data_IF_520302312172
#
_entry.id   IF_520302312172
#
_cell.length_a   1.000
_cell.length_b   1.000
_cell.length_c   1.000
_cell.angle_alpha   90.00
_cell.angle_beta   90.00
_cell.angle_gamma   90.00
#
_symmetry.space_group_name_H-M   'P 1'
#
loop_
_entity.id
_entity.type
_entity.pdbx_description
1 polymer ?
#
# COMPACT_ATOMS: atom_id res chain seq x y z
N UNK A 1 3.66 -31.45 -16.94
CA UNK A 1 3.34 -30.62 -17.70
C UNK A 1 3.01 -29.23 -17.19
N UNK A 2 3.75 -28.19 -16.83
CA UNK A 2 3.15 -27.10 -16.87
C UNK A 2 1.96 -26.06 -17.56
N UNK A 3 1.35 -26.19 -17.13
CA UNK A 3 0.30 -25.24 -18.17
C UNK A 3 0.79 -23.94 -18.41
N UNK A 4 0.29 -23.53 -19.43
CA UNK A 4 1.14 -22.02 -19.97
C UNK A 4 -0.09 -21.54 -19.98
N UNK A 5 -1.37 -21.41 -20.61
CA UNK A 5 -2.30 -21.08 -21.12
C UNK A 5 -3.70 -21.44 -20.09
N UNK A 6 -4.42 -20.01 -20.39
CA UNK A 6 -6.43 -20.38 -20.06
C UNK A 6 -6.77 -21.26 -20.49
N UNK A 7 -6.68 -21.75 -21.97
CA UNK A 7 -7.23 -22.99 -22.73
C UNK A 7 -7.07 -24.19 -22.41
N UNK A 8 -6.21 -24.23 -22.02
CA UNK A 8 -5.94 -25.76 -21.18
C UNK A 8 -6.44 -25.94 -19.60
N UNK A 9 -7.40 -24.92 -19.01
CA UNK A 9 -7.76 -25.64 -18.00
C UNK A 9 -9.16 -26.05 -17.96
N UNK A 10 -9.54 -26.95 -16.98
CA UNK A 10 -10.50 -27.18 -17.11
C UNK A 10 -11.76 -26.56 -16.49
N UNK A 11 -12.31 -25.67 -17.26
CA UNK A 11 -13.20 -24.47 -17.47
C UNK A 11 -14.20 -24.55 -17.99
N UNK A 12 -15.22 -24.34 -17.85
CA UNK A 12 -16.69 -23.66 -18.02
C UNK A 12 -16.90 -23.04 -19.11
N UNK A 13 -17.19 -22.92 -20.56
CA UNK A 13 -17.23 -21.94 -21.49
C UNK A 13 -17.48 -20.39 -21.12
N UNK A 14 -18.64 -20.35 -20.22
CA UNK A 14 -19.13 -19.03 -19.63
C UNK A 14 -17.56 -18.43 -18.73
N UNK A 15 -17.10 -19.26 -18.24
CA UNK A 15 -15.48 -18.66 -17.90
C UNK A 15 -14.57 -18.39 -18.98
N UNK A 16 -14.72 -19.16 -19.68
CA UNK A 16 -13.42 -18.82 -20.58
C UNK A 16 -14.47 -17.90 -21.37
N UNK A 17 -15.28 -17.33 -21.84
CA UNK A 17 -16.00 -16.61 -22.64
C UNK A 17 -15.67 -15.16 -21.48
N UNK A 18 -15.28 -14.98 -20.01
CA UNK A 18 -15.12 -13.73 -19.30
C UNK A 18 -14.14 -13.91 -19.50
N UNK A 19 -13.02 -14.81 -19.42
CA UNK A 19 -11.49 -14.34 -19.58
C UNK A 19 -10.75 -13.65 -21.44
N UNK A 20 -11.58 -14.28 -21.88
CA UNK A 20 -11.05 -14.11 -23.17
C UNK A 20 -11.26 -12.34 -23.47
N UNK A 21 -12.75 -12.08 -22.72
CA UNK A 21 -12.65 -10.68 -22.91
C UNK A 21 -11.92 -9.74 -21.73
N UNK A 22 -11.54 -10.02 -20.71
CA UNK A 22 -10.50 -9.71 -20.09
C UNK A 22 -9.02 -9.87 -20.74
N UNK A 23 -9.25 -10.57 -21.82
CA UNK A 23 -7.82 -10.50 -22.77
C UNK A 23 -6.65 -11.00 -22.19
N UNK A 24 -7.44 -12.04 -21.43
CA UNK A 24 -6.27 -12.88 -20.93
C UNK A 24 -6.04 -14.30 -21.97
N UNK A 25 -4.54 -14.25 -22.07
CA UNK A 25 -4.10 -15.71 -22.91
C UNK A 25 -2.85 -16.40 -21.98
N UNK A 26 -2.06 -16.10 -21.43
CA UNK A 26 -1.30 -16.31 -20.78
C UNK A 26 -1.56 -16.55 -19.37
N UNK A 27 -0.66 -17.83 -19.02
CA UNK A 27 -0.70 -18.02 -17.27
C UNK A 27 0.07 -17.43 -16.57
N UNK A 28 0.30 -16.54 -15.44
CA UNK A 28 1.00 -15.87 -14.51
C UNK A 28 1.58 -17.39 -13.33
N UNK A 29 3.47 -17.21 -13.30
CA UNK A 29 3.18 -18.21 -12.12
C UNK A 29 2.23 -18.64 -11.10
N UNK A 30 1.74 -17.45 -10.57
CA UNK A 30 0.91 -18.16 -9.19
C UNK A 30 -0.61 -18.57 -9.93
N UNK A 31 -0.98 -18.36 -10.99
CA UNK A 31 -1.94 -18.77 -11.71
C UNK A 31 -1.84 -20.50 -12.22
N UNK A 32 -0.61 -19.97 -13.00
CA UNK A 32 -0.35 -21.67 -13.24
C UNK A 32 -0.14 -22.99 -12.20
N UNK A 33 0.16 -22.51 -11.13
CA UNK A 33 0.35 -23.04 -9.87
C UNK A 33 -1.14 -23.31 -8.88
N UNK A 34 -1.35 -22.20 -8.58
CA UNK A 34 -2.57 -22.23 -7.82
C UNK A 34 -4.52 -23.00 -8.22
N UNK A 35 -4.78 -22.51 -9.45
CA UNK A 35 -6.03 -22.71 -10.02
C UNK A 35 -6.13 -24.21 -10.02
N UNK A 36 -5.19 -25.22 -10.71
CA UNK A 36 -5.92 -26.45 -10.39
C UNK A 36 -6.36 -26.72 -9.05
N UNK A 37 -5.00 -26.86 -8.06
CA UNK A 37 -5.30 -26.97 -6.43
C UNK A 37 -6.70 -26.43 -5.57
N UNK A 38 -7.48 -25.50 -6.25
CA UNK A 38 -8.07 -24.49 -5.89
C UNK A 38 -9.45 -25.34 -6.31
N UNK A 39 -9.22 -25.89 -7.67
CA UNK A 39 -10.61 -26.27 -8.43
C UNK A 39 -10.68 -27.64 -8.04
N UNK A 40 -9.69 -28.51 -7.21
CA UNK A 40 -9.51 -29.53 -6.87
C UNK A 40 -10.96 -29.33 -5.18
N UNK A 41 -10.58 -28.38 -4.79
CA UNK A 41 -11.09 -27.88 -3.69
C UNK A 41 -10.08 -27.78 -2.08
N UNK A 42 -8.51 -27.93 -2.34
CA UNK A 42 -7.50 -27.64 -1.16
C UNK A 42 -7.55 -26.39 -1.03
N UNK A 43 -6.85 -26.33 0.33
CA UNK A 43 -6.62 -25.11 0.53
C UNK A 43 -5.04 -24.92 0.30
N UNK A 44 -4.96 -23.34 0.12
CA UNK A 44 -3.46 -23.17 -0.96
C UNK A 44 -2.85 -22.01 -0.20
N UNK A 45 -2.02 -21.54 0.32
CA UNK A 45 -1.05 -20.59 0.56
C UNK A 45 -0.29 -19.93 -0.42
N UNK A 46 -0.61 -18.78 -1.48
CA UNK A 46 0.12 -18.33 -2.11
C UNK A 46 0.87 -17.43 -1.92
N UNK A 47 1.85 -17.71 -2.30
CA UNK A 47 2.62 -16.25 -2.31
C UNK A 47 3.37 -15.49 -3.28
N UNK A 48 2.58 -14.52 -3.26
CA UNK A 48 3.30 -13.27 -4.59
C UNK A 48 2.53 -12.26 -4.52
N UNK A 49 2.86 -11.10 -5.43
CA UNK A 49 3.48 -10.05 -4.90
C UNK A 49 1.97 -9.01 -5.75
N UNK A 50 1.37 -7.84 -5.28
CA UNK A 50 0.60 -7.28 -6.20
C UNK A 50 0.72 -6.93 -7.64
N UNK A 51 -0.35 -7.28 -8.55
CA UNK A 51 -0.07 -6.82 -9.79
C UNK A 51 0.40 -8.22 -10.30
N UNK A 52 0.47 -9.82 -9.77
CA UNK A 52 0.88 -10.72 -10.23
C UNK A 52 0.06 -11.66 -11.08
N UNK A 53 -1.72 -11.56 -11.03
CA UNK A 53 -2.40 -11.99 -11.28
C UNK A 53 -3.38 -12.86 -9.74
N UNK A 54 -2.76 -12.33 -8.62
CA UNK A 54 -3.49 -12.94 -7.74
C UNK A 54 -4.94 -13.37 -7.75
N UNK A 55 -5.54 -11.81 -8.24
CA UNK A 55 -7.32 -12.16 -8.30
C UNK A 55 -7.80 -13.06 -9.10
N UNK A 56 -7.02 -13.44 -10.15
CA UNK A 56 -7.92 -14.21 -11.50
C UNK A 56 -7.25 -15.99 -10.86
N UNK A 57 -5.84 -15.71 -10.15
CA UNK A 57 -5.73 -17.19 -9.41
C UNK A 57 -6.08 -17.96 -8.28
N UNK A 58 -7.20 -16.47 -7.58
CA UNK A 58 -8.13 -17.85 -6.74
C UNK A 58 -9.68 -17.29 -7.16
N UNK A 59 -9.79 -16.17 -7.77
CA UNK A 59 -11.03 -16.17 -8.62
C UNK A 59 -12.03 -16.86 -9.38
N UNK A 60 -10.87 -17.50 -10.70
CA UNK A 60 -11.72 -18.10 -11.26
C UNK A 60 -11.86 -19.60 -10.96
N UNK A 61 -10.66 -19.91 -10.20
CA UNK A 61 -11.29 -21.68 -9.24
C UNK A 61 -12.63 -21.37 -8.77
N UNK A 62 -12.65 -19.93 -7.70
CA UNK A 62 -13.86 -20.08 -6.72
C UNK A 62 -15.41 -20.26 -7.74
N UNK A 63 -15.22 -19.48 -8.38
CA UNK A 63 -16.47 -18.85 -9.80
C UNK A 63 -16.70 -19.84 -10.00
N UNK A 64 -15.67 -21.23 -10.78
CA UNK A 64 -16.03 -22.55 -11.29
C UNK A 64 -16.97 -23.54 -10.29
N UNK A 65 -16.56 -23.41 -8.78
CA UNK A 65 -17.40 -24.23 -8.56
C UNK A 65 -18.35 -23.39 -7.50
N UNK A 66 -19.01 -22.73 -7.79
CA UNK A 66 -20.46 -21.82 -7.01
C UNK A 66 -21.43 -22.79 -7.97
N UNK A 67 -22.52 -22.67 -7.06
CA UNK A 67 -24.02 -22.45 -7.97
C UNK A 67 -24.59 -21.40 -7.83
N UNK A 68 -24.88 -21.25 -9.34
CA UNK A 68 -25.98 -19.76 -9.40
C UNK A 68 -27.26 -20.20 -8.86
N UNK A 69 -28.01 -21.09 -9.20
CA UNK A 69 -28.76 -21.26 -8.38
C UNK A 69 -29.67 -21.16 -7.13
N UNK A 70 -28.17 -21.34 -6.01
CA UNK A 70 -28.41 -21.20 -4.86
C UNK A 70 -28.39 -19.69 -4.42
N UNK A 71 -28.96 -18.75 -3.92
CA UNK A 71 -28.76 -17.26 -3.60
C UNK A 71 -28.78 -17.02 -2.09
N UNK A 72 -27.45 -17.83 -1.81
CA UNK A 72 -26.92 -17.67 -0.56
C UNK A 72 -25.50 -17.02 -0.87
N UNK A 73 -24.91 -16.96 0.26
CA UNK A 73 -23.43 -16.12 0.25
C UNK A 73 -23.02 -17.58 0.34
N UNK A 74 -21.90 -18.25 -0.94
CA UNK A 74 -21.30 -19.12 -0.83
C UNK A 74 -19.62 -18.81 -0.92
N UNK A 75 -19.13 -17.60 -1.37
CA UNK A 75 -17.83 -17.67 -0.97
C UNK A 75 -17.94 -16.07 -0.35
N UNK A 76 -16.74 -15.82 0.23
CA UNK A 76 -16.29 -14.58 1.02
C UNK A 76 -14.65 -14.69 1.05
N UNK A 77 -14.31 -13.21 0.52
CA UNK A 77 -13.20 -12.92 0.20
C UNK A 77 -12.98 -11.31 1.14
N UNK A 78 -11.74 -11.33 2.38
CA UNK A 78 -11.59 -10.89 2.72
C UNK A 78 -10.27 -9.85 2.61
N UNK A 79 -10.16 -8.47 2.48
CA UNK A 79 -9.38 -7.44 2.19
C UNK A 79 -9.20 -6.42 2.74
N UNK A 80 -7.77 -6.22 3.25
CA UNK A 80 -7.59 -5.13 3.99
C UNK A 80 -7.76 -3.68 3.92
N UNK A 81 -8.20 -3.46 2.62
CA UNK A 81 -9.21 -2.11 2.25
C UNK A 81 -10.20 -1.87 1.33
N UNK A 82 -10.83 -0.82 1.45
CA UNK A 82 -11.79 -0.43 0.96
C UNK A 82 -11.84 -0.53 -0.83
N UNK A 83 -10.70 0.03 -0.86
CA UNK A 83 -10.24 0.69 -2.52
C UNK A 83 -9.97 -1.03 -2.89
N UNK A 84 -9.71 -2.03 -2.51
CA UNK A 84 -8.91 -3.43 -2.58
C UNK A 84 -10.46 -3.90 -3.11
N UNK A 85 -11.01 -4.58 -1.93
CA UNK A 85 -12.62 -4.61 -1.86
C UNK A 85 -13.59 -4.45 -2.97
N UNK A 86 -13.51 -3.02 -3.56
CA UNK A 86 -14.08 -2.68 -4.30
C UNK A 86 -13.62 -3.21 -6.08
N UNK A 87 -11.98 -3.21 -5.61
CA UNK A 87 -11.10 -3.94 -6.72
C UNK A 87 -11.73 -4.83 -7.74
N UNK A 88 -11.35 -6.08 -6.28
CA UNK A 88 -11.59 -7.15 -6.35
C UNK A 88 -13.16 -7.43 -7.16
N UNK A 89 -13.47 -7.31 -6.43
CA UNK A 89 -15.39 -7.12 -6.67
C UNK A 89 -15.92 -7.34 -8.30
N UNK A 90 -15.02 -6.26 -8.83
CA UNK A 90 -14.77 -5.03 -10.07
C UNK A 90 -14.53 -6.48 -10.70
N UNK A 91 -13.24 -7.14 -10.33
CA UNK A 91 -12.73 -8.40 -11.54
C UNK A 91 -13.14 -9.31 -11.28
N UNK A 92 -14.15 -10.18 -10.56
CA UNK A 92 -14.90 -11.08 -10.18
C UNK A 92 -15.89 -10.94 -10.34
N UNK A 93 -16.35 -9.69 -10.90
CA UNK A 93 -17.95 -9.37 -11.92
C UNK A 93 -17.74 -9.76 -12.87
N UNK A 94 -16.28 -9.21 -13.44
CA UNK A 94 -16.03 -9.49 -14.95
C UNK A 94 -15.63 -10.75 -15.64
N UNK A 95 -15.40 -11.27 -14.40
CA UNK A 95 -14.48 -13.15 -14.63
C UNK A 95 -15.94 -13.90 -15.15
N UNK A 96 -17.03 -13.68 -13.63
CA UNK A 96 -18.63 -14.46 -14.17
C UNK A 96 -19.49 -13.59 -14.75
N UNK A 97 -19.02 -12.72 -15.72
CA UNK A 97 -20.07 -11.59 -16.66
C UNK A 97 -21.10 -12.83 -17.33
N UNK A 98 -20.61 -14.16 -17.83
CA UNK A 98 -21.87 -14.81 -18.53
C UNK A 98 -22.44 -16.09 -17.40
N UNK A 99 -21.86 -15.38 -16.58
CA UNK A 99 -22.68 -16.51 -14.94
C UNK A 99 -23.64 -15.63 -14.48
N UNK A 100 -25.02 -16.26 -13.84
CA UNK A 100 -25.83 -15.67 -13.20
C UNK A 100 -25.24 -15.92 -11.36
N UNK A 101 -23.96 -15.20 -11.26
CA UNK A 101 -23.52 -15.03 -9.67
C UNK A 101 -23.45 -13.50 -9.78
N UNK A 102 -24.00 -13.11 -9.05
CA UNK A 102 -24.25 -11.92 -7.85
C UNK A 102 -22.98 -11.83 -6.60
N UNK A 103 -22.15 -10.68 -7.26
CA UNK A 103 -20.86 -10.11 -6.79
C UNK A 103 -21.21 -9.03 -5.80
N UNK A 104 -20.59 -8.89 -4.54
CA UNK A 104 -21.41 -7.93 -3.60
C UNK A 104 -20.25 -7.05 -2.66
N UNK A 105 -19.75 -5.73 -2.78
CA UNK A 105 -18.96 -5.33 -2.61
C UNK A 105 -19.25 -4.72 -1.10
N UNK A 106 -18.51 -5.29 -0.17
CA UNK A 106 -19.39 -4.93 1.27
C UNK A 106 -17.70 -3.86 2.48
N UNK A 107 -18.09 -2.81 2.42
CA UNK A 107 -16.72 -1.67 3.37
C UNK A 107 -17.74 -0.75 3.71
N UNK A 108 -16.84 0.12 4.68
CA UNK A 108 -17.07 1.02 5.37
C UNK A 108 -16.99 2.35 4.84
N UNK A 109 -18.15 3.42 5.36
CA UNK A 109 -17.41 4.74 4.64
C UNK A 109 -18.97 5.22 3.66
N UNK A 110 -19.32 4.13 3.54
CA UNK A 110 -21.14 4.07 2.24
C UNK A 110 -21.95 3.94 2.97
N UNK A 111 -23.39 4.44 2.85
CA UNK A 111 -24.63 3.87 3.61
C UNK A 111 -25.11 2.32 3.88
N UNK A 112 -25.51 1.89 4.92
CA UNK A 112 -25.26 0.39 4.98
C UNK A 112 -26.39 -0.22 4.65
N UNK A 113 -27.35 0.07 4.51
CA UNK A 113 -28.79 0.03 4.20
C UNK A 113 -28.80 -0.44 2.74
N UNK A 114 -28.36 0.39 2.09
CA UNK A 114 -27.59 -0.17 0.27
C UNK A 114 -27.41 -1.76 0.42
N UNK A 115 -26.19 -1.57 1.52
CA UNK A 115 -25.56 -3.37 1.69
C UNK A 115 -26.42 -4.22 1.34
N UNK A 116 -27.29 -4.00 2.90
CA UNK A 116 -28.28 -4.83 3.50
C UNK A 116 -29.72 -5.14 2.38
N UNK A 117 -29.85 -3.86 1.46
CA UNK A 117 -30.78 -4.18 0.27
C UNK A 117 -30.30 -4.88 -0.22
N UNK A 118 -29.12 -4.68 -0.85
CA UNK A 118 -28.52 -5.97 -2.20
C UNK A 118 -28.28 -7.10 -1.48
N UNK A 119 -27.94 -7.43 -0.30
CA UNK A 119 -27.95 -8.90 0.48
C UNK A 119 -29.24 -9.75 0.31
N UNK A 120 -30.36 -8.57 0.91
CA UNK A 120 -31.86 -9.73 0.91
C UNK A 120 -31.92 -9.78 -0.97
N UNK A 121 -31.93 -9.20 -1.71
CA UNK A 121 -32.17 -9.54 -2.91
C UNK A 121 -31.11 -11.10 -3.66
N UNK A 122 -30.51 -11.46 -2.85
CA UNK A 122 -29.08 -12.63 -2.82
C UNK A 122 -28.16 -12.41 -3.54
N UNK A 123 -27.17 -13.12 -3.03
CA UNK A 123 -25.81 -12.57 -3.28
C UNK A 123 -24.59 -13.83 -3.10
N UNK A 124 -23.77 -14.25 -4.40
CA UNK A 124 -23.29 -15.62 -4.18
C UNK A 124 -22.07 -15.02 -3.66
N UNK A 125 -21.53 -14.25 -3.81
CA UNK A 125 -20.51 -13.57 -3.45
C UNK A 125 -19.56 -12.50 -2.93
N UNK A 126 -19.10 -12.19 -1.60
CA UNK A 126 -19.05 -11.08 -0.98
C UNK A 126 -17.65 -10.79 -0.58
N UNK A 127 -17.18 -9.47 -1.04
CA UNK A 127 -15.98 -9.05 -1.07
C UNK A 127 -15.69 -7.92 0.00
N UNK A 128 -14.89 -7.82 0.96
CA UNK A 128 -15.30 -7.01 1.92
C UNK A 128 -14.19 -6.73 2.96
N UNK A 129 -13.98 -5.32 3.62
CA UNK A 129 -12.99 -5.52 4.73
C UNK A 129 -13.81 -5.94 6.25
N UNK A 130 -12.96 -6.45 7.28
CA UNK A 130 -12.74 -7.37 7.87
C UNK A 130 -14.09 -6.53 9.16
N UNK A 131 -13.80 -5.07 9.40
CA UNK A 131 -14.50 -4.25 10.19
C UNK A 131 -16.42 -4.26 9.87
N UNK A 132 -16.50 -4.28 8.26
CA UNK A 132 -18.11 -4.13 8.15
C UNK A 132 -18.82 -5.30 7.81
N UNK A 133 -17.73 -6.25 7.64
CA UNK A 133 -18.20 -7.55 7.47
C UNK A 133 -18.45 -8.07 8.69
N UNK A 134 -17.83 -7.84 10.05
CA UNK A 134 -18.06 -8.06 11.55
C UNK A 134 -19.93 -7.29 11.31
N UNK A 135 -20.25 -5.77 11.29
CA UNK A 135 -20.88 -4.97 11.67
C UNK A 135 -22.40 -5.68 10.60
N UNK A 136 -22.20 -6.36 9.51
CA UNK A 136 -23.16 -7.01 8.95
C UNK A 136 -23.74 -8.46 9.86
N UNK A 137 -22.35 -8.97 10.30
CA UNK A 137 -22.65 -10.46 11.24
C UNK A 137 -23.18 -9.77 12.14
N UNK A 138 -22.82 -9.02 12.70
CA UNK A 138 -23.57 -8.62 14.52
C UNK A 138 -24.94 -8.39 13.98
N UNK A 139 -25.21 -7.24 13.26
CA UNK A 139 -26.89 -7.03 12.73
C UNK A 139 -27.63 -8.60 12.24
N UNK A 140 -26.61 -9.29 12.05
CA UNK A 140 -27.88 -10.45 11.23
C UNK A 140 -28.64 -10.36 9.97
N UNK A 141 -27.76 -9.09 9.50
CA UNK A 141 -28.07 -8.99 7.77
C UNK A 141 -26.58 -9.55 6.98
N UNK A 142 -26.33 -10.22 7.42
CA UNK A 142 -24.77 -11.43 6.42
C UNK A 142 -25.04 -12.63 7.25
N UNK A 143 -25.38 -13.53 6.51
CA UNK A 143 -26.03 -15.05 7.13
C UNK A 143 -24.00 -16.08 6.04
N UNK A 144 -23.12 -16.61 6.83
CA UNK A 144 -21.93 -17.06 6.36
C UNK A 144 -22.05 -18.69 6.44
N UNK A 145 -23.32 -19.26 6.94
CA UNK A 145 -23.25 -20.64 7.53
C UNK A 145 -23.03 -21.34 5.77
N UNK A 146 -23.46 -20.92 4.59
CA UNK A 146 -23.14 -21.57 3.48
C UNK A 146 -22.33 -21.12 2.74
N UNK A 147 -20.94 -20.34 3.39
CA UNK A 147 -20.06 -20.07 2.72
C UNK A 147 -19.03 -21.33 2.64
N UNK A 148 -18.90 -22.01 1.21
CA UNK A 148 -17.84 -23.14 1.10
C UNK A 148 -16.38 -22.37 0.89
N UNK A 149 -16.37 -21.39 0.39
CA UNK A 149 -14.77 -20.44 -0.10
C UNK A 149 -14.71 -19.45 1.07
N UNK A 150 -13.55 -18.96 1.31
CA UNK A 150 -12.93 -18.20 2.20
C UNK A 150 -11.95 -17.89 1.60
N UNK A 151 -11.24 -16.87 1.19
CA UNK A 151 -9.89 -16.12 0.36
C UNK A 151 -9.73 -14.93 1.59
N UNK A 152 -8.25 -15.11 1.98
CA UNK A 152 -7.73 -13.81 2.26
C UNK A 152 -7.05 -13.54 1.78
N UNK A 153 -6.84 -12.22 1.02
CA UNK A 153 -6.08 -11.33 0.24
C UNK A 153 -5.21 -10.71 0.79
N UNK A 154 -3.82 -10.10 0.83
CA UNK A 154 -3.31 -9.25 1.35
C UNK A 154 -2.95 -9.47 2.62
N UNK A 155 -2.86 -10.77 3.40
CA UNK A 155 -3.48 -11.67 4.54
C UNK A 155 -1.87 -10.77 5.75
N UNK A 156 -1.01 -10.38 4.82
CA UNK A 156 0.38 -9.83 5.83
C UNK A 156 -0.44 -8.35 5.83
N UNK A 157 -0.88 -7.95 4.92
CA UNK A 157 -1.27 -6.48 5.03
C UNK A 157 -2.42 -6.12 5.93
N UNK A 158 -3.57 -7.38 6.11
CA UNK A 158 -4.75 -7.23 7.23
C UNK A 158 -3.99 -7.34 8.82
N UNK A 159 -3.06 -8.49 8.67
CA UNK A 159 -2.08 -8.18 9.91
C UNK A 159 -1.12 -7.23 10.83
N UNK A 160 -0.91 -6.96 9.83
CA UNK A 160 -0.07 -5.23 10.02
C UNK A 160 -0.71 -4.29 10.94
N UNK A 161 -2.33 -3.85 10.30
CA UNK A 161 -3.55 -3.76 10.24
C UNK A 161 -3.82 -3.77 11.69
N UNK A 162 -3.51 -5.04 12.55
CA UNK A 162 -4.82 -5.38 13.25
C UNK A 162 -5.48 -6.02 13.46
N UNK A 163 -5.71 -6.68 12.09
CA UNK A 163 -6.78 -7.22 11.80
C UNK A 163 -7.07 -8.99 12.09
N UNK A 164 -6.19 -9.23 13.09
CA UNK A 164 -6.46 -10.75 13.63
C UNK A 164 -7.66 -11.07 14.25
N UNK A 165 -7.94 -10.42 14.75
CA UNK A 165 -8.94 -10.90 16.19
C UNK A 165 -10.00 -10.68 15.31
N UNK A 166 -10.29 -9.51 14.13
CA UNK A 166 -11.60 -9.52 13.30
C UNK A 166 -12.00 -10.83 12.33
N UNK A 167 -10.37 -11.34 11.56
CA UNK A 167 -10.56 -12.36 10.72
C UNK A 167 -10.50 -13.54 11.60
N UNK A 168 -10.10 -13.80 12.56
CA UNK A 168 -10.54 -14.92 13.83
C UNK A 168 -12.27 -14.96 13.73
N UNK A 169 -12.66 -13.48 14.30
CA UNK A 169 -13.83 -13.54 14.48
C UNK A 169 -14.89 -14.31 13.53
N UNK A 170 -14.57 -13.51 12.29
CA UNK A 170 -15.15 -14.39 10.98
C UNK A 170 -15.27 -15.49 10.64
N UNK A 171 -14.11 -15.96 10.54
CA UNK A 171 -13.95 -17.83 10.01
C UNK A 171 -14.58 -18.34 11.07
N UNK A 172 -14.26 -17.58 12.03
CA UNK A 172 -15.46 -18.49 13.15
C UNK A 172 -16.97 -18.68 13.00
N UNK A 173 -17.18 -17.85 12.21
CA UNK A 173 -18.53 -17.90 11.57
C UNK A 173 -19.14 -18.89 10.58
N UNK A 174 -17.64 -19.05 9.68
CA UNK A 174 -17.99 -19.56 8.70
C UNK A 174 -17.94 -21.27 8.75
N UNK A 175 -18.88 -22.52 7.68
CA UNK A 175 -18.09 -23.12 8.29
C UNK A 175 -17.11 -24.06 8.49
N UNK A 176 -16.68 -25.18 9.28
CA UNK A 176 -15.41 -25.51 9.41
C UNK A 176 -14.88 -26.38 8.01
N UNK A 177 -16.06 -27.13 7.21
CA UNK A 177 -15.60 -27.55 6.14
C UNK A 177 -15.07 -26.65 4.81
N UNK A 178 -15.20 -25.84 4.73
CA UNK A 178 -14.81 -24.55 4.00
C UNK A 178 -13.51 -24.85 3.47
N UNK A 179 -13.45 -24.88 2.04
CA UNK A 179 -11.76 -24.50 1.57
C UNK A 179 -11.53 -22.76 1.80
N UNK A 180 -10.24 -22.90 2.13
CA UNK A 180 -9.76 -21.71 2.60
C UNK A 180 -8.55 -21.53 2.01
N UNK A 181 -8.24 -20.30 1.08
CA UNK A 181 -7.14 -19.76 0.75
C UNK A 181 -6.92 -18.76 1.22
N UNK A 182 -5.01 -18.34 0.98
CA UNK A 182 -4.31 -17.14 1.68
C UNK A 182 -3.65 -16.89 0.39
N UNK A 183 -3.42 -15.44 -0.01
CA UNK A 183 -2.70 -15.00 -0.86
C UNK A 183 -1.74 -13.96 -0.02
N UNK A 184 -0.53 -13.62 -0.05
CA UNK A 184 0.46 -12.73 0.22
C UNK A 184 1.47 -12.41 0.07
N UNK A 185 1.71 -11.53 -0.14
CA UNK A 185 3.70 -10.67 -0.75
C UNK A 185 4.61 -11.56 0.23
N UNK A 186 4.34 -11.79 1.71
CA UNK A 186 4.88 -12.07 2.65
C UNK A 186 4.38 -13.01 3.51
N UNK A 187 5.37 -14.19 3.94
CA UNK A 187 4.71 -15.23 4.70
C UNK A 187 5.59 -15.63 6.06
N UNK A 188 5.27 -14.47 7.07
CA UNK A 188 6.21 -15.01 8.29
C UNK A 188 5.18 -15.61 9.28
N UNK A 189 5.60 -15.54 10.43
CA UNK A 189 4.72 -16.08 11.44
C UNK A 189 3.63 -15.90 11.88
N UNK A 190 3.34 -15.15 12.02
CA UNK A 190 1.71 -13.95 12.15
C UNK A 190 0.73 -14.89 11.20
N UNK A 191 1.48 -14.48 9.54
CA UNK A 191 0.95 -15.37 8.32
C UNK A 191 0.68 -16.75 8.85
N UNK A 192 1.85 -17.50 9.07
CA UNK A 192 1.82 -18.74 9.54
C UNK A 192 0.54 -19.16 10.36
N UNK A 193 0.93 -18.78 11.63
CA UNK A 193 -0.27 -18.76 12.85
C UNK A 193 -1.65 -18.97 12.29
N UNK A 194 -1.87 -18.03 11.68
CA UNK A 194 -3.77 -17.58 10.81
C UNK A 194 -3.39 -19.33 10.42
N UNK A 195 -2.76 -19.78 9.19
CA UNK A 195 -3.23 -20.83 8.07
C UNK A 195 -3.13 -22.04 9.16
N UNK A 196 -2.18 -22.23 9.94
CA UNK A 196 -2.18 -23.18 10.95
C UNK A 196 -3.64 -23.73 11.80
N UNK A 197 -3.97 -22.53 12.31
CA UNK A 197 -5.25 -22.56 12.81
C UNK A 197 -6.53 -22.60 11.59
N UNK A 198 -6.91 -22.29 10.69
CA UNK A 198 -7.84 -22.22 9.99
C UNK A 198 -7.86 -22.68 8.93
N UNK A 199 -6.87 -23.07 8.63
CA UNK A 199 -6.61 -24.19 6.70
C UNK A 199 -6.58 -25.90 7.16
N UNK A 200 -6.95 -26.44 6.38
CA UNK A 200 -6.44 -27.52 5.93
C UNK A 200 -5.80 -28.45 5.46
N UNK A 201 -4.05 -28.76 5.88
CA UNK A 201 -3.55 -29.31 5.02
C UNK A 201 -3.15 -28.47 3.67
N UNK A 202 -2.78 -26.82 3.92
CA UNK A 202 -2.97 -26.25 2.92
C UNK A 202 -1.58 -26.86 1.94
N UNK A 203 -1.70 -26.79 0.86
CA UNK A 203 -0.86 -26.57 -0.49
C UNK A 203 -0.24 -25.27 -0.21
N UNK A 204 1.46 -25.16 -0.15
CA UNK A 204 2.19 -24.34 -0.55
C UNK A 204 2.44 -23.69 -1.96
N UNK A 205 1.90 -22.78 -2.47
CA UNK A 205 2.39 -21.95 -3.58
C UNK A 205 3.77 -20.57 -3.51
N UNK A 206 4.99 -21.03 -3.80
CA UNK A 206 5.82 -20.37 -3.19
C UNK A 206 6.27 -19.66 -4.82
N UNK A 207 6.13 -18.64 -5.15
CA UNK A 207 6.46 -18.11 -6.56
C UNK A 207 7.90 -17.63 -6.00
N UNK A 208 8.83 -18.19 -7.21
CA UNK A 208 10.57 -18.16 -6.65
C UNK A 208 10.49 -16.45 -6.53
N UNK A 209 11.62 -16.26 -5.91
CA UNK A 209 12.23 -14.87 -5.52
C UNK A 209 12.51 -14.33 -6.71
N UNK A 210 13.09 -14.84 -7.43
CA UNK A 210 13.73 -14.36 -9.38
C UNK A 210 12.27 -13.50 -10.03
N UNK A 211 11.32 -14.97 -9.33
CA UNK A 211 9.78 -14.12 -10.41
C UNK A 211 9.36 -12.83 -9.38
N UNK A 212 9.55 -12.74 -8.28
CA UNK A 212 8.64 -11.63 -7.21
C UNK A 212 9.61 -10.36 -7.25
N UNK A 213 11.18 -10.02 -7.82
CA UNK A 213 11.83 -9.00 -8.32
C UNK A 213 11.06 -8.29 -9.77
N UNK A 214 10.56 -7.24 -9.20
CA UNK A 214 10.18 -6.61 -10.75
C UNK A 214 12.13 -6.20 -11.42
N UNK A 215 12.38 -7.05 -11.94
CA UNK A 215 13.54 -6.64 -12.90
C UNK A 215 14.07 -5.49 -13.91
N UNK A 216 13.15 -4.90 -13.60
CA UNK A 216 12.93 -3.63 -14.45
C UNK A 216 12.22 -2.26 -13.42
N UNK A 217 12.55 -2.33 -11.90
CA UNK A 217 12.78 -0.75 -11.24
C UNK A 217 14.41 -0.63 -10.88
N UNK A 218 14.51 0.38 -11.26
CA UNK A 218 15.57 1.53 -10.94
C UNK A 218 15.61 1.74 -9.74
N UNK A 219 16.22 1.80 -8.42
CA UNK A 219 16.34 1.77 -7.00
C UNK A 219 17.35 2.77 -6.73
N UNK A 220 17.48 3.71 -6.64
CA UNK A 220 18.24 5.37 -5.78
C UNK A 220 17.91 5.19 -4.86
N UNK A 221 18.98 5.67 -4.28
CA UNK A 221 18.94 6.67 -2.72
C UNK A 221 19.94 7.78 -3.20
N UNK A 222 19.76 8.78 -2.23
CA UNK A 222 20.01 10.30 -2.25
C UNK A 222 20.24 10.84 -0.41
N UNK A 223 21.17 11.07 -0.28
CA UNK A 223 21.73 11.13 1.46
C UNK A 223 21.27 13.27 1.31
N UNK A 224 20.41 13.58 2.15
CA UNK A 224 20.00 14.80 2.20
C UNK A 224 20.07 15.50 3.31
N UNK A 225 20.16 16.86 3.50
CA UNK A 225 19.87 17.07 4.66
C UNK A 225 18.67 17.51 5.00
N UNK A 226 17.97 17.55 5.99
CA UNK A 226 16.27 17.94 6.54
C UNK A 226 15.70 18.64 5.54
N UNK A 227 16.78 20.18 5.77
CA UNK A 227 16.27 21.53 5.45
C UNK A 227 16.22 21.11 3.62
N UNK A 228 17.08 20.81 3.28
CA UNK A 228 17.20 20.76 1.73
C UNK A 228 16.51 20.06 0.82
N UNK A 229 15.60 18.50 2.01
CA UNK A 229 14.42 17.53 1.30
C UNK A 229 13.72 18.52 0.44
N UNK A 230 12.95 19.33 0.92
CA UNK A 230 12.19 19.69 -0.75
C UNK A 230 12.51 20.58 -1.84
N UNK A 231 13.91 20.93 -2.23
CA UNK A 231 14.57 21.54 -2.72
C UNK A 231 15.11 20.57 -4.01
N UNK A 232 15.43 19.50 -3.01
CA UNK A 232 16.13 18.06 -3.79
C UNK A 232 15.10 17.42 -4.62
N UNK A 233 13.81 17.00 -3.89
CA UNK A 233 12.84 16.69 -4.54
C UNK A 233 12.15 17.23 -5.82
N UNK A 234 12.56 19.02 -5.74
CA UNK A 234 11.78 19.66 -6.78
C UNK A 234 12.99 19.51 -8.00
N UNK A 235 14.27 19.53 -7.83
CA UNK A 235 15.08 19.23 -8.78
C UNK A 235 15.27 17.43 -9.45
N UNK A 236 14.67 16.89 -8.42
CA UNK A 236 14.27 15.33 -9.50
C UNK A 236 13.41 15.27 -10.16
N UNK A 237 12.22 15.91 -9.59
CA UNK A 237 11.27 16.38 -10.46
C UNK A 237 11.51 16.98 -12.05
N UNK A 238 12.08 18.07 -11.59
CA UNK A 238 11.81 18.75 -13.10
C UNK A 238 13.61 17.80 -13.88
N UNK A 239 14.43 17.27 -13.11
CA UNK A 239 15.65 17.15 -14.01
C UNK A 239 15.30 15.49 -14.91
N UNK A 240 14.25 14.67 -14.40
CA UNK A 240 13.96 13.58 -14.86
C UNK A 240 12.41 13.72 -15.30
N UNK A 241 12.34 15.32 -15.89
CA UNK A 241 11.22 15.44 -16.44
C UNK A 241 9.81 14.24 -16.03
N UNK A 242 9.30 14.45 -14.66
CA UNK A 242 8.77 13.35 -14.08
C UNK A 242 7.41 13.80 -14.19
N UNK A 243 6.49 13.16 -15.07
CA UNK A 243 5.30 13.71 -15.65
C UNK A 243 4.41 12.37 -14.17
N UNK A 244 4.53 11.70 -13.69
CA UNK A 244 3.28 10.89 -13.02
C UNK A 244 4.23 9.90 -11.85
N UNK A 245 4.35 10.51 -10.70
CA UNK A 245 4.52 9.52 -9.69
C UNK A 245 3.72 9.88 -8.58
N UNK A 246 3.92 9.02 -7.44
CA UNK A 246 3.66 8.78 -6.05
C UNK A 246 5.11 9.30 -5.27
N UNK A 247 4.65 10.18 -4.44
CA UNK A 247 5.44 10.54 -3.33
C UNK A 247 5.38 10.14 -1.72
N UNK A 248 6.10 9.63 -1.28
CA UNK A 248 5.48 8.85 0.38
C UNK A 248 6.00 9.53 1.34
N UNK A 249 5.16 10.07 1.96
CA UNK A 249 5.65 10.70 2.85
C UNK A 249 4.55 9.82 4.12
N UNK A 250 5.87 10.11 5.67
CA UNK A 250 5.18 9.66 6.69
C UNK A 250 3.85 9.68 7.43
N UNK A 251 3.45 11.40 7.71
CA UNK A 251 2.68 11.61 8.31
C UNK A 251 1.70 12.18 7.45
N UNK A 252 -0.08 12.07 7.77
CA UNK A 252 -0.92 13.21 7.52
C UNK A 252 -0.56 14.28 6.93
N UNK A 253 -0.29 15.30 7.92
CA UNK A 253 0.09 16.12 8.30
C UNK A 253 1.70 17.03 6.92
N UNK A 254 2.62 16.15 7.11
CA UNK A 254 3.34 15.85 5.97
C UNK A 254 2.94 16.06 4.46
N UNK A 255 2.14 15.20 4.27
CA UNK A 255 1.48 14.88 2.69
C UNK A 255 0.94 15.83 2.44
N UNK A 256 0.09 16.85 3.25
CA UNK A 256 -0.71 17.87 3.08
C UNK A 256 0.41 18.99 2.82
N UNK A 257 1.29 19.01 3.91
CA UNK A 257 2.19 20.17 3.51
C UNK A 257 2.94 20.66 2.41
N UNK A 258 3.59 18.98 2.20
CA UNK A 258 4.10 18.47 1.05
C UNK A 258 3.24 18.54 -0.07
N UNK A 259 2.26 18.79 -0.63
CA UNK A 259 1.58 18.81 -1.77
C UNK A 259 1.28 20.31 -1.61
N UNK A 260 1.31 20.74 -1.00
CA UNK A 260 0.74 22.03 -0.61
C UNK A 260 1.97 23.13 -1.50
N UNK A 261 3.26 22.71 -0.75
CA UNK A 261 4.34 23.61 -1.17
C UNK A 261 4.77 22.77 -2.43
N UNK A 262 4.73 21.68 -3.40
CA UNK A 262 4.47 21.81 -4.80
C UNK A 262 3.54 22.46 -5.12
N UNK A 263 2.13 22.45 -5.20
CA UNK A 263 1.00 23.18 -5.74
C UNK A 263 1.91 24.97 -5.94
N UNK A 264 2.26 25.40 -4.56
CA UNK A 264 2.85 26.83 -4.88
C UNK A 264 3.82 27.43 -5.25
N UNK A 265 4.76 25.98 -5.94
CA UNK A 265 5.79 26.28 -7.06
C UNK A 265 5.79 25.48 -8.21
N UNK A 266 3.79 25.44 -8.57
CA UNK A 266 3.44 25.33 -9.55
C UNK A 266 3.46 23.52 -10.55
N UNK A 267 3.17 22.75 -9.40
CA UNK A 267 3.57 21.62 -9.81
C UNK A 267 1.76 20.85 -9.49
N UNK A 268 1.09 20.21 -10.43
CA UNK A 268 0.29 19.58 -10.61
C UNK A 268 0.27 18.53 -9.19
N UNK A 269 -0.01 18.65 -8.05
CA UNK A 269 -0.18 17.75 -6.60
C UNK A 269 -0.90 17.68 -6.02
N UNK A 270 -1.48 16.24 -5.70
CA UNK A 270 -2.96 16.44 -4.29
C UNK A 270 -1.96 15.58 -3.35
N UNK A 271 -2.69 15.92 -1.86
CA UNK A 271 -2.72 15.05 -1.19
C UNK A 271 -3.82 13.64 -1.09
N UNK A 272 -2.85 12.86 -0.64
CA UNK A 272 -4.06 11.07 -0.54
C UNK A 272 -3.63 10.63 1.05
N UNK A 273 -4.64 10.80 2.16
CA UNK A 273 -4.21 10.65 3.44
C UNK A 273 -5.79 9.87 4.09
N UNK A 274 -5.09 9.28 5.15
CA UNK A 274 -6.79 8.91 6.03
C UNK A 274 -7.56 9.84 6.70
N UNK A 275 -7.09 11.23 7.06
CA UNK A 275 -8.06 12.28 7.31
C UNK A 275 -8.96 12.45 6.11
N UNK A 276 -9.30 12.37 4.72
CA UNK A 276 -10.14 12.60 4.01
C UNK A 276 -11.18 11.65 3.90
N UNK A 277 -12.20 12.14 3.55
CA UNK A 277 -13.33 11.24 3.46
C UNK A 277 -13.30 10.55 2.18
N UNK A 278 -14.12 9.38 2.32
CA UNK A 278 -13.92 8.01 1.15
C UNK A 278 -14.29 9.14 -0.18
N UNK A 279 -15.53 9.87 -0.44
CA UNK A 279 -15.52 10.71 -1.77
C UNK A 279 -14.09 11.55 -2.14
N UNK A 280 -13.74 12.03 -0.94
CA UNK A 280 -12.41 13.13 -1.11
C UNK A 280 -11.24 11.98 -2.08
N UNK A 281 -10.75 10.61 -1.28
CA UNK A 281 -10.19 9.70 -1.41
C UNK A 281 -10.57 9.18 -2.92
N UNK A 282 -11.77 8.78 -3.24
CA UNK A 282 -11.90 8.36 -4.39
C UNK A 282 -12.32 9.15 -5.64
N UNK A 283 -12.59 10.87 -5.32
CA UNK A 283 -12.20 12.03 -6.39
C UNK A 283 -10.65 11.63 -6.72
N UNK A 284 -9.75 12.02 -5.55
CA UNK A 284 -8.32 12.31 -6.31
C UNK A 284 -7.80 10.87 -6.73
N UNK A 285 -8.21 10.01 -6.33
CA UNK A 285 -7.20 8.67 -6.75
C UNK A 285 -7.93 8.62 -7.90
N UNK A 286 -9.13 8.42 -8.57
CA UNK A 286 -10.08 8.54 -9.71
C UNK A 286 -9.23 10.04 -10.74
N UNK A 287 -9.07 11.26 -10.24
CA UNK A 287 -8.06 11.61 -10.63
C UNK A 287 -6.33 11.52 -11.16
N UNK A 288 -6.15 11.04 -10.29
CA UNK A 288 -4.63 10.45 -11.07
C UNK A 288 -4.82 9.40 -11.92
N UNK A 289 -5.55 8.57 -11.83
CA UNK A 289 -5.91 6.99 -12.00
C UNK A 289 -6.04 7.86 -14.14
N UNK A 290 -7.12 8.76 -14.09
CA UNK A 290 -7.57 9.44 -15.35
C UNK A 290 -6.39 10.23 -16.12
N UNK A 291 -5.30 10.10 -15.20
CA UNK A 291 -4.21 11.21 -15.75
C UNK A 291 -4.41 12.39 -15.70
N UNK A 292 -5.16 13.14 -14.82
CA UNK A 292 -5.73 14.42 -14.76
C UNK A 292 -4.85 15.18 -13.78
N UNK A 293 -3.92 14.37 -12.55
CA UNK A 293 -3.20 14.56 -11.74
C UNK A 293 -1.52 14.33 -12.07
N UNK A 294 -0.97 15.07 -11.89
CA UNK A 294 0.68 14.21 -12.02
C UNK A 294 1.37 13.99 -10.97
N UNK A 295 1.45 14.27 -9.55
CA UNK A 295 1.57 14.14 -8.90
C UNK A 295 1.24 13.59 -7.42
N UNK A 296 1.03 12.23 -7.05
CA UNK A 296 -0.14 12.00 -5.83
C UNK A 296 1.24 12.12 -4.35
N UNK A 297 0.60 12.85 -3.89
CA UNK A 297 1.61 13.02 -2.44
C UNK A 297 0.97 11.67 -1.82
N UNK A 298 1.22 11.02 -0.59
CA UNK A 298 0.32 9.81 -0.03
C UNK A 298 1.40 9.36 1.22
N UNK A 299 0.29 8.67 1.67
CA UNK A 299 0.94 8.03 2.76
C UNK A 299 0.78 6.35 2.71
N UNK A 300 1.59 6.08 3.33
CA UNK A 300 1.49 4.28 3.08
C UNK A 300 -0.07 3.95 3.20
N UNK A 301 -0.75 4.12 4.12
CA UNK A 301 -2.09 3.35 4.22
C UNK A 301 -3.25 4.25 3.37
N UNK A 302 -3.08 5.31 3.04
CA UNK A 302 -3.54 5.58 1.84
C UNK A 302 -3.23 5.37 0.14
N UNK A 303 -2.39 5.31 0.21
CA UNK A 303 -1.83 4.86 -1.46
C UNK A 303 -1.65 3.32 -1.54
N UNK A 304 -1.88 2.38 -0.18
CA UNK A 304 -2.11 0.83 -0.53
C UNK A 304 -3.65 0.27 -0.72
N UNK A 305 -4.04 -0.39 -1.75
CA UNK A 305 -4.37 -0.51 -2.94
C UNK A 305 -5.10 -0.02 -3.80
N UNK A 306 -3.92 1.07 -4.19
CA UNK A 306 -4.51 2.06 -5.32
C UNK A 306 -3.55 1.11 -6.73
N UNK A 307 -4.54 0.61 -7.30
CA UNK A 307 -4.08 -0.10 -8.45
C UNK A 307 -4.29 1.33 -9.55
N UNK A 308 -2.46 1.71 -9.83
CA UNK A 308 -2.75 2.53 -10.76
C UNK A 308 -1.78 2.22 -11.70
N UNK A 309 -1.87 1.90 -13.33
CA UNK A 309 -1.31 1.94 -14.10
C UNK A 309 0.19 3.01 -14.44
N UNK A 310 0.98 2.47 -15.28
CA UNK A 310 1.92 3.42 -15.94
C UNK A 310 2.67 4.64 -14.72
N UNK A 311 2.60 4.15 -13.38
CA UNK A 311 3.04 5.05 -12.43
C UNK A 311 5.04 5.09 -13.14
N UNK A 312 5.39 6.19 -13.36
CA UNK A 312 6.71 6.10 -13.56
C UNK A 312 7.95 5.85 -12.65
N UNK A 313 7.47 6.47 -11.53
CA UNK A 313 8.37 6.95 -10.70
C UNK A 313 7.79 6.92 -9.38
N UNK A 314 8.22 6.06 -7.99
CA UNK A 314 8.02 6.51 -6.54
C UNK A 314 9.57 7.29 -6.28
N UNK A 315 8.68 7.87 -5.33
CA UNK A 315 9.36 9.14 -4.09
C UNK A 315 9.12 8.46 -3.02
N UNK A 316 10.29 8.15 -2.17
CA UNK A 316 9.99 8.26 -0.54
C UNK A 316 10.55 9.38 -0.44
N UNK A 317 9.95 10.44 -0.12
CA UNK A 317 10.34 11.35 0.75
C UNK A 317 10.95 11.38 2.28
N UNK A 318 10.14 10.71 2.76
CA UNK A 318 10.34 9.86 3.71
C UNK A 318 10.80 8.63 4.14
N UNK A 319 12.10 8.18 4.23
CA UNK A 319 12.16 6.64 4.14
C UNK A 319 11.20 5.92 4.87
N UNK A 320 10.87 4.68 4.32
CA UNK A 320 9.92 3.82 5.52
C UNK A 320 10.89 3.26 6.47
N UNK A 321 10.35 2.67 7.82
CA UNK A 321 11.15 2.35 8.60
C UNK A 321 11.12 0.62 8.53
N UNK A 322 10.43 0.23 7.75
CA UNK A 322 10.12 -0.96 7.27
C UNK A 322 10.42 -1.46 6.37
N UNK A 323 11.42 -2.59 5.93
CA UNK A 323 11.81 -2.71 4.30
C UNK A 323 10.84 -3.44 3.61
N UNK A 324 9.37 -4.18 4.52
CA UNK A 324 8.54 -4.63 3.24
C UNK A 324 7.91 -3.59 3.16
N UNK A 325 7.50 -2.26 3.94
CA UNK A 325 6.96 -1.15 3.19
C UNK A 325 7.91 -0.63 2.11
N UNK A 326 8.89 -0.67 1.98
CA UNK A 326 9.99 -0.25 1.04
C UNK A 326 9.30 -0.78 -0.44
N UNK A 327 8.78 -2.17 0.21
CA UNK A 327 8.66 -3.10 -1.28
C UNK A 327 7.63 -2.84 -1.95
N UNK A 328 6.41 -2.60 -0.77
CA UNK A 328 5.43 -2.41 -1.47
C UNK A 328 4.96 -1.51 -1.58
N UNK A 329 5.64 0.24 -1.78
CA UNK A 329 6.00 1.38 -1.95
C UNK A 329 6.80 1.50 -3.19
N UNK A 330 7.55 1.03 -3.47
CA UNK A 330 8.11 0.40 -5.38
C UNK A 330 7.66 -0.51 -6.13
N UNK A 331 6.61 -1.37 -5.31
CA UNK A 331 6.13 -1.85 -6.64
C UNK A 331 4.69 -1.48 -6.96
N UNK A 332 4.74 -0.11 -6.81
CA UNK A 332 3.66 0.60 -7.57
C UNK A 332 3.95 1.46 -8.57
N UNK A 333 4.85 0.80 -9.28
CA UNK A 333 5.86 1.37 -10.72
C UNK A 333 6.39 -0.01 -10.87
N UNK A 334 7.13 -0.24 -12.14
CA UNK A 334 7.69 -1.37 -13.01
C UNK A 334 6.37 -2.51 -12.78
N UNK A 335 5.49 -2.17 -13.91
CA UNK A 335 4.59 -2.86 -13.93
C UNK A 335 4.26 -3.22 -15.53
N UNK A 336 3.65 -4.41 -15.60
CA UNK A 336 3.27 -4.86 -16.80
C UNK A 336 4.21 -4.92 -18.00
N UNK A 337 5.53 -5.07 -17.01
CA UNK A 337 6.65 -4.67 -18.40
C UNK A 337 7.82 -3.78 -18.80
N UNK A 338 6.97 -1.94 -18.35
CA UNK A 338 7.11 -1.46 -18.05
C UNK A 338 8.53 -1.12 -17.03
N UNK A 339 9.54 -0.81 -17.38
CA UNK A 339 10.35 0.04 -16.63
C UNK A 339 9.68 1.33 -15.52
N UNK A 340 10.59 1.21 -14.14
CA UNK A 340 9.90 2.01 -13.25
C UNK A 340 11.14 2.65 -12.45
N UNK A 341 11.16 3.55 -12.07
CA UNK A 341 12.11 4.44 -10.97
C UNK A 341 12.30 4.52 -9.35
N UNK A 342 12.62 4.12 -8.75
CA UNK A 342 12.15 4.46 -7.45
C UNK A 342 13.30 5.45 -6.53
N UNK A 343 13.44 6.46 -5.99
CA UNK A 343 14.40 7.54 -5.59
C UNK A 343 13.53 7.67 -3.95
N UNK A 344 14.57 7.40 -3.31
CA UNK A 344 14.60 7.25 -1.97
C UNK A 344 15.49 8.65 -1.38
N UNK A 345 15.05 9.81 -0.40
CA UNK A 345 15.81 10.84 0.47
C UNK A 345 15.91 10.44 1.89
N UNK A 346 17.15 10.10 2.04
CA UNK A 346 17.78 9.85 3.81
C UNK A 346 18.50 10.91 4.10
N UNK A 347 17.85 10.88 5.29
CA UNK A 347 18.35 11.62 6.04
C UNK A 347 19.56 11.75 6.83
N UNK A 348 20.44 12.02 7.49
CA UNK A 348 22.24 12.07 7.70
C UNK A 348 21.56 11.09 9.47
N UNK A 349 20.12 11.11 9.61
CA UNK A 349 20.09 10.11 10.99
C UNK A 349 19.10 9.01 10.94
N UNK A 350 18.90 8.88 9.21
CA UNK A 350 17.97 7.76 8.80
C UNK A 350 18.91 7.01 8.26
N UNK A 351 20.21 6.59 7.82
CA UNK A 351 21.25 5.64 7.61
C UNK A 351 20.64 4.24 8.16
N UNK A 352 20.36 4.44 9.04
CA UNK A 352 20.34 2.70 9.31
C UNK A 352 19.24 1.73 8.94
N UNK A 353 18.21 2.63 8.96
CA UNK A 353 17.14 2.13 8.22
C UNK A 353 17.06 1.92 6.59
N UNK A 354 18.00 2.80 6.16
CA UNK A 354 18.86 2.53 4.72
C UNK A 354 19.23 1.30 4.48
N UNK A 355 20.30 1.20 5.61
CA UNK A 355 20.80 -0.25 5.41
C UNK A 355 20.23 -1.29 6.04
N UNK A 356 19.07 -1.22 6.73
CA UNK A 356 18.00 -2.11 6.79
C UNK A 356 17.43 -2.80 5.40
N UNK A 357 16.98 -1.67 4.78
CA UNK A 357 16.28 -1.94 3.57
C UNK A 357 17.61 -2.44 2.42
N UNK A 358 18.49 -1.88 2.06
CA UNK A 358 20.07 -2.58 1.18
C UNK A 358 20.17 -3.98 1.98
N UNK A 359 20.10 -4.40 2.80
CA UNK A 359 20.29 -6.12 3.42
C UNK A 359 18.87 -7.15 2.97
N UNK A 360 18.00 -6.28 2.84
CA UNK A 360 16.80 -7.41 2.29
C UNK A 360 16.04 -7.42 0.98
N UNK A 361 17.12 -6.34 0.15
CA UNK A 361 16.97 -6.02 -1.19
C UNK A 361 18.00 -6.85 -1.99
N UNK A 362 17.45 -7.93 -2.98
CA UNK A 362 18.65 -8.36 -3.83
C UNK A 362 18.71 -7.30 -4.91
N UNK A 363 18.16 -6.37 -5.02
CA UNK A 363 18.68 -5.43 -6.28
C UNK A 363 19.91 -4.09 -5.76
N UNK A 364 20.91 -3.94 -6.29
CA UNK A 364 21.74 -3.36 -5.58
C UNK A 364 20.83 -1.49 -5.51
N UNK A 365 20.58 -0.79 -4.77
CA UNK A 365 20.09 0.28 -4.70
C UNK A 365 21.27 1.63 -4.93
N UNK A 366 21.52 1.88 -5.92
CA UNK A 366 22.58 3.04 -6.30
C UNK A 366 22.32 4.26 -5.34
N UNK A 367 23.02 4.86 -5.32
CA UNK A 367 24.11 6.46 -4.71
C UNK A 367 23.47 7.30 -5.60
N UNK A 368 22.37 7.75 -5.53
CA UNK A 368 22.61 9.14 -6.64
C UNK A 368 23.66 10.21 -6.40
N UNK A 369 24.52 11.02 -6.92
CA UNK A 369 25.05 12.10 -6.46
C UNK A 369 24.58 13.14 -6.55
N UNK A 370 24.54 14.07 -5.59
CA UNK A 370 23.86 14.93 -5.85
C UNK A 370 24.99 16.46 -6.30
N UNK A 371 24.64 16.71 -7.51
CA UNK A 371 25.30 18.06 -8.44
C UNK A 371 25.37 19.46 -7.38
N UNK A 372 24.26 18.83 -6.70
CA UNK A 372 23.65 20.04 -6.01
C UNK A 372 25.14 21.06 -4.75
N UNK A 373 25.56 21.95 -5.50
CA UNK A 373 26.84 22.56 -4.51
C UNK A 373 26.19 22.57 -3.05
N UNK A 374 26.99 22.05 -1.89
CA UNK A 374 26.75 22.28 -0.52
C UNK A 374 26.76 23.69 -0.41
N UNK A 375 26.60 24.75 -1.46
CA UNK A 375 26.48 26.24 -1.36
C UNK A 375 25.30 26.86 -0.79
N UNK A 376 24.43 26.26 -0.52
CA UNK A 376 23.07 26.86 -0.02
C UNK A 376 23.71 26.36 1.91
N UNK A 377 24.82 26.31 2.15
CA UNK A 377 24.69 27.40 3.01
C UNK A 377 24.55 28.67 2.71
N UNK A 378 23.26 28.97 3.30
CA UNK A 378 22.63 30.19 3.96
C UNK A 378 24.07 30.55 4.62
N UNK A 379 25.04 31.28 4.33
CA UNK A 379 25.64 32.12 5.46
C UNK A 379 24.70 32.81 6.05
N UNK A 380 23.86 32.52 7.11
CA UNK A 380 23.66 33.72 7.87
C UNK A 380 24.79 34.16 7.94
N UNK A 381 24.89 35.60 7.43
CA UNK A 381 25.51 36.84 7.98
C UNK A 381 25.66 37.14 9.48
N UNK A 382 26.64 36.40 9.94
CA UNK A 382 27.39 36.33 11.28
C UNK A 382 27.69 37.66 11.82
N UNK A 383 26.99 38.32 12.07
CA UNK A 383 27.42 39.70 12.94
C UNK A 383 28.55 39.57 14.39
N UNK A 384 29.43 40.66 13.90
CA UNK A 384 30.06 40.95 15.02
C UNK A 384 29.25 41.71 16.59
N UNK A 385 29.33 40.91 17.69
CA UNK A 385 28.22 41.87 18.58
C UNK A 385 29.15 41.39 19.88
N UNK A 386 28.96 42.70 20.60
CA UNK A 386 30.03 42.01 22.19
C UNK A 386 28.38 41.40 23.27
N UNK A 387 29.37 40.71 23.75
CA UNK A 387 28.17 39.86 24.83
C UNK A 387 28.15 40.84 26.26
N UNK A 388 26.87 40.99 26.05
CA UNK A 388 26.23 42.30 27.55
C UNK A 388 26.56 41.14 28.70
N UNK A 389 26.91 40.13 28.85
CA UNK A 389 27.21 39.44 30.08
C UNK A 389 28.78 39.10 30.37
N UNK A 390 29.58 38.51 29.62
CA UNK A 390 30.87 38.92 29.61
C UNK A 390 31.98 39.50 28.71
N UNK A 391 31.15 40.65 28.20
CA UNK A 391 31.70 41.59 27.70
C UNK A 391 32.93 41.11 26.40
N UNK A 392 32.74 39.92 26.15
CA UNK A 392 33.54 39.21 24.99
C UNK A 392 33.02 39.55 23.49
N UNK A 393 33.72 39.89 22.50
CA UNK A 393 32.69 39.57 21.23
C UNK A 393 32.88 38.30 20.43
N UNK A 394 31.55 38.24 20.22
CA UNK A 394 31.16 36.86 19.95
C UNK A 394 30.09 36.86 18.46
N UNK A 395 30.37 36.13 17.71
CA UNK A 395 29.42 36.04 16.21
C UNK A 395 28.05 35.49 17.04
N UNK A 396 26.97 35.97 15.91
CA UNK A 396 25.57 35.88 16.06
C UNK A 396 25.15 36.02 14.76
N UNK A 397 24.20 34.68 14.81
CA UNK A 397 23.60 34.84 13.37
C UNK A 397 22.27 35.67 12.88
N UNK A 398 22.62 36.69 13.64
CA UNK A 398 21.18 37.64 12.82
C UNK A 398 22.20 39.42 13.43
N UNK A 399 21.41 40.11 12.97
CA UNK A 399 21.70 41.71 13.10
C UNK A 399 21.03 41.89 14.14
N UNK A 400 22.25 42.81 15.24
CA UNK A 400 22.26 42.98 16.64
C UNK A 400 21.18 44.09 16.63
N UNK A 401 20.36 44.25 17.62
CA UNK A 401 19.63 45.23 17.80
C UNK A 401 20.26 46.17 18.78
N UNK A 402 20.91 47.60 18.67
CA UNK A 402 21.18 48.22 19.51
C UNK A 402 20.56 48.17 20.83
N UNK A 403 19.19 48.01 20.82
CA UNK A 403 18.50 48.28 22.39
C UNK A 403 18.16 46.90 22.70
N UNK A 404 18.42 45.74 21.99
CA UNK A 404 18.38 44.17 22.81
C UNK A 404 19.78 43.75 23.21
N UNK A 405 19.73 43.12 24.38
CA UNK A 405 20.95 42.65 24.81
C UNK A 405 21.23 41.48 24.08
N UNK A 406 23.06 41.35 23.90
CA UNK A 406 23.09 40.05 23.26
C UNK A 406 23.73 39.32 24.10
N UNK A 407 23.95 37.91 23.70
CA UNK A 407 25.13 36.99 24.76
C UNK A 407 25.56 36.21 23.57
N UNK A 408 26.69 35.75 24.24
CA UNK A 408 27.31 34.65 23.78
C UNK A 408 26.99 33.22 24.19
N UNK A 409 27.42 31.92 23.65
CA UNK A 409 26.49 31.05 23.83
C UNK A 409 27.34 30.55 25.07
N UNK A 410 28.11 30.68 25.76
CA UNK A 410 28.31 30.29 27.41
C UNK A 410 27.46 31.02 28.11
N UNK A 411 27.18 32.00 28.32
CA UNK A 411 26.42 33.05 29.06
C UNK A 411 25.04 32.74 28.57
N UNK A 412 24.96 32.31 27.25
CA UNK A 412 23.09 31.99 27.14
C UNK A 412 23.03 30.53 27.73
N UNK A 413 23.70 29.43 27.37
CA UNK A 413 23.92 28.19 27.82
C UNK A 413 23.36 28.30 29.82
N UNK A 414 24.28 29.33 30.20
CA UNK A 414 23.81 29.23 31.94
C UNK A 414 22.00 30.30 31.97
N UNK A 415 21.88 31.03 31.12
CA UNK A 415 20.52 31.65 31.05
C UNK A 415 19.50 31.08 30.78
N UNK A 416 19.85 29.52 30.15
CA UNK A 416 18.33 29.19 30.10
C UNK A 416 17.89 28.35 31.27
N UNK A 417 16.71 28.43 31.64
CA UNK A 417 16.17 27.41 32.98
C UNK A 417 16.27 26.19 32.22
N UNK A 418 16.44 25.54 33.80
CA UNK A 418 16.21 23.56 33.10
C UNK A 418 15.31 23.37 32.80
N UNK A 419 15.07 22.46 31.68
CA UNK A 419 14.32 22.14 30.56
C UNK A 419 13.46 21.07 32.15
N UNK A 420 12.00 21.78 32.43
CA UNK A 420 11.47 20.19 33.16
C UNK A 420 11.07 19.38 32.00
N UNK A 421 11.42 18.32 32.53
CA UNK A 421 10.93 16.76 31.57
C UNK A 421 9.12 16.88 31.90
N UNK A 422 8.53 17.40 31.10
CA UNK A 422 7.26 17.11 31.35
C UNK A 422 6.67 16.07 31.16
N UNK A 423 6.39 15.47 32.35
CA UNK A 423 6.07 13.89 33.14
C UNK A 423 5.37 13.00 32.23
N UNK A 424 5.72 12.13 31.63
CA UNK A 424 4.66 10.73 31.43
C UNK A 424 3.35 10.97 32.67
N UNK A 425 2.37 11.70 32.35
CA UNK A 425 0.61 11.32 32.49
C UNK A 425 0.67 9.77 32.10
N UNK A 426 0.15 8.67 32.96
CA UNK A 426 -0.39 7.64 32.64
C UNK A 426 -1.73 7.51 32.01
#
# INVERSE_FOLDING_TARGET
MQIQYFEDLPLSQEIMDGIEELGFSDLFPIQAQAIIPLLNGKDVIGQAKTGTGKTAAFGIPMVERLNPQDNSVQALILEPTRELAKQVAEHIDRICKYMELKVLPIYGGKPIQKQIYTLEQGVHIVVGTPGRIIDHIKRGTLNLSSVKIVVLDEADRMLDMGFIDDIEYILSKAPANRQTSLFSATIDQSVMDVCNRYMNKPEKILVSKDEIAPTQINQYYMVVNHRNKFHVLCNIIDENHIERAIIFCKTRKGTSMLADRLRRQGYDAKPLHGGFTQSQREAVSNSFRKRKLKLLVATDVAARGLDIQEITHIINYDIPLDALVYFHRIGRTGRMGLGGTAITLVGYGEITELNRIKALTETAIKELESEIPVSYRERSETHEAVCTDCGRSCQVPFKPDPNRPVYCRECWAQRRPPIEKLGARV
#
